data_IF_990455125534
#
_entry.id   IF_990455125534
#
_cell.length_a   1.000
_cell.length_b   1.000
_cell.length_c   1.000
_cell.angle_alpha   90.00
_cell.angle_beta   90.00
_cell.angle_gamma   90.00
#
_symmetry.space_group_name_H-M   'P 1'
#
loop_
_entity.id
_entity.type
_entity.pdbx_description
1 polymer ?
#
# COMPACT_ATOMS: atom_id res chain seq x y z
N UNK A 1 -24.14 -66.20 -24.91
CA UNK A 1 -24.36 -66.70 -26.35
C UNK A 1 -23.64 -65.74 -27.64
N UNK A 2 -22.53 -65.74 -28.08
CA UNK A 2 -22.04 -66.57 -29.35
C UNK A 2 -23.07 -65.98 -30.40
N UNK A 3 -22.99 -65.74 -31.98
CA UNK A 3 -22.25 -65.61 -32.50
C UNK A 3 -22.44 -65.44 -33.81
N UNK A 4 -22.02 -64.44 -34.71
CA UNK A 4 -21.72 -64.90 -36.28
C UNK A 4 -22.80 -65.16 -36.94
N UNK A 5 -23.45 -64.08 -37.98
CA UNK A 5 -23.08 -64.32 -39.22
C UNK A 5 -23.88 -63.30 -39.94
N UNK A 6 -23.58 -63.13 -41.66
CA UNK A 6 -22.33 -63.25 -42.61
C UNK A 6 -22.95 -62.93 -44.29
N UNK A 7 -22.22 -62.60 -45.20
CA UNK A 7 -22.71 -62.07 -46.43
C UNK A 7 -23.08 -60.74 -47.08
N UNK A 8 -22.78 -60.23 -47.90
CA UNK A 8 -22.47 -60.25 -48.90
C UNK A 8 -23.01 -60.01 -50.04
N UNK A 9 -23.73 -59.76 -51.47
CA UNK A 9 -22.77 -58.88 -51.95
C UNK A 9 -23.52 -58.08 -53.22
N UNK A 10 -23.15 -57.31 -54.12
CA UNK A 10 -22.85 -57.06 -55.45
C UNK A 10 -23.84 -56.17 -55.80
N UNK A 11 -23.20 -55.01 -57.15
CA UNK A 11 -23.86 -54.71 -57.69
C UNK A 11 -23.90 -53.13 -57.81
N UNK A 12 -23.79 -52.50 -58.61
CA UNK A 12 -23.24 -52.26 -59.83
C UNK A 12 -23.14 -51.05 -60.37
N UNK A 13 -21.76 -50.24 -60.64
CA UNK A 13 -21.79 -48.77 -61.03
C UNK A 13 -21.88 -48.31 -62.61
N UNK A 14 -22.75 -46.87 -62.62
CA UNK A 14 -22.99 -46.44 -63.37
C UNK A 14 -23.32 -44.91 -62.99
N UNK A 15 -22.87 -44.00 -64.14
CA UNK A 15 -23.19 -42.42 -64.26
C UNK A 15 -22.58 -40.97 -63.21
N UNK A 16 -20.89 -40.60 -63.80
CA UNK A 16 -21.18 -39.98 -63.84
C UNK A 16 -21.87 -38.41 -64.18
N UNK A 17 -21.37 -37.58 -63.28
CA UNK A 17 -20.65 -36.25 -63.37
C UNK A 17 -22.29 -35.12 -63.11
N UNK A 18 -21.66 -34.55 -61.70
CA UNK A 18 -21.99 -33.07 -62.20
C UNK A 18 -20.65 -32.18 -61.04
N UNK A 19 -19.94 -31.29 -61.67
CA UNK A 19 -19.05 -30.67 -61.11
C UNK A 19 -19.33 -29.29 -60.91
N UNK A 20 -20.67 -29.11 -59.69
CA UNK A 20 -20.18 -27.64 -59.02
C UNK A 20 -19.46 -27.35 -58.40
N UNK A 21 -18.98 -25.97 -58.91
CA UNK A 21 -18.11 -25.23 -58.18
C UNK A 21 -18.28 -24.67 -57.42
N UNK A 22 -18.18 -24.86 -56.28
CA UNK A 22 -18.76 -23.90 -54.86
C UNK A 22 -17.41 -22.54 -54.75
N UNK A 23 -17.85 -21.52 -55.45
CA UNK A 23 -17.35 -20.43 -55.01
C UNK A 23 -17.82 -19.71 -54.02
N UNK A 24 -18.70 -19.92 -53.28
CA UNK A 24 -19.68 -19.58 -52.61
C UNK A 24 -19.04 -20.03 -50.43
N UNK A 25 -18.09 -20.88 -50.88
CA UNK A 25 -17.66 -21.51 -49.61
C UNK A 25 -16.60 -20.50 -48.89
N UNK A 26 -15.49 -20.04 -50.18
CA UNK A 26 -14.27 -19.13 -49.62
C UNK A 26 -14.44 -17.63 -49.18
N UNK A 27 -15.82 -17.40 -49.48
CA UNK A 27 -15.92 -15.94 -49.47
C UNK A 27 -16.76 -16.10 -47.83
N UNK A 28 -17.14 -16.61 -47.25
CA UNK A 28 -18.02 -16.80 -45.91
C UNK A 28 -16.69 -17.29 -45.10
N UNK A 29 -15.61 -18.24 -45.29
CA UNK A 29 -14.81 -18.28 -44.19
C UNK A 29 -13.86 -17.13 -44.19
N UNK A 30 -13.78 -16.41 -45.29
CA UNK A 30 -12.82 -15.05 -45.34
C UNK A 30 -13.50 -13.39 -44.47
N UNK A 31 -14.85 -14.04 -44.45
CA UNK A 31 -15.82 -13.23 -43.99
C UNK A 31 -15.77 -13.09 -42.37
N UNK A 32 -15.82 -14.48 -41.80
CA UNK A 32 -15.61 -15.23 -40.21
C UNK A 32 -13.91 -14.87 -40.00
N UNK A 33 -13.25 -14.70 -40.38
CA UNK A 33 -11.86 -14.56 -40.61
C UNK A 33 -11.72 -13.44 -39.99
N UNK A 34 -12.49 -12.61 -40.40
CA UNK A 34 -12.21 -10.85 -40.45
C UNK A 34 -12.92 -10.37 -38.96
N UNK A 35 -13.97 -10.98 -39.24
CA UNK A 35 -14.67 -10.73 -37.93
C UNK A 35 -14.16 -11.14 -36.56
N UNK A 36 -13.63 -12.08 -36.30
CA UNK A 36 -12.81 -12.85 -35.38
C UNK A 36 -11.50 -12.10 -35.11
N UNK A 37 -11.10 -12.04 -36.13
CA UNK A 37 -9.45 -10.80 -36.02
C UNK A 37 -10.28 -9.50 -35.80
N UNK A 38 -10.77 -9.14 -35.99
CA UNK A 38 -11.48 -7.74 -35.80
C UNK A 38 -11.80 -7.83 -33.86
N UNK A 39 -12.43 -8.93 -33.88
CA UNK A 39 -13.20 -9.05 -32.48
C UNK A 39 -12.02 -8.98 -31.31
N UNK A 40 -10.86 -9.98 -31.71
CA UNK A 40 -9.50 -10.04 -31.22
C UNK A 40 -8.75 -8.60 -30.48
N UNK A 41 -9.09 -8.10 -31.59
CA UNK A 41 -8.58 -6.36 -31.97
C UNK A 41 -9.55 -5.46 -30.75
N UNK A 42 -10.73 -5.85 -30.50
CA UNK A 42 -11.37 -4.65 -30.14
C UNK A 42 -11.22 -5.43 -28.14
N UNK A 43 -11.29 -6.86 -27.79
CA UNK A 43 -11.07 -7.24 -26.73
C UNK A 43 -9.56 -7.33 -26.19
N UNK A 44 -8.04 -6.65 -27.17
CA UNK A 44 -7.15 -6.51 -26.79
C UNK A 44 -6.62 -4.78 -26.27
N UNK A 45 -7.63 -4.14 -26.62
CA UNK A 45 -7.91 -2.80 -25.85
C UNK A 45 -8.15 -2.04 -24.94
N UNK A 46 -8.72 -2.94 -23.92
CA UNK A 46 -8.78 -2.80 -22.89
C UNK A 46 -7.73 -2.33 -22.14
N UNK A 47 -6.91 -1.67 -21.76
CA UNK A 47 -5.80 -1.43 -20.65
C UNK A 47 -6.01 -2.28 -19.67
N UNK A 48 -5.51 -2.76 -19.11
CA UNK A 48 -5.43 -3.68 -18.00
C UNK A 48 -5.07 -2.40 -17.08
N UNK A 49 -6.12 -2.48 -16.32
CA UNK A 49 -5.49 -1.72 -15.02
C UNK A 49 -4.55 -1.92 -14.53
N UNK A 50 -3.47 -1.51 -14.68
CA UNK A 50 -2.39 -1.87 -13.77
C UNK A 50 -2.73 -1.56 -12.41
N UNK A 51 -3.80 -2.37 -11.77
CA UNK A 51 -3.95 -2.85 -10.29
C UNK A 51 -2.58 -3.05 -9.79
N UNK A 52 -1.64 -2.15 -8.88
CA UNK A 52 -0.91 -1.63 -8.38
C UNK A 52 -0.69 -3.44 -7.54
N UNK A 53 0.28 -4.15 -7.87
CA UNK A 53 0.45 -5.17 -7.31
C UNK A 53 1.01 -4.95 -5.81
N UNK A 54 -0.04 -4.62 -5.32
CA UNK A 54 0.53 -4.14 -4.01
C UNK A 54 1.86 -4.54 -3.36
N UNK A 55 2.37 -4.16 -2.27
CA UNK A 55 3.54 -4.97 -1.68
C UNK A 55 2.75 -5.60 -0.34
N UNK A 56 2.06 -6.07 -0.76
CA UNK A 56 1.07 -6.91 -0.02
C UNK A 56 1.71 -8.49 0.39
N UNK A 57 2.26 -8.38 1.29
CA UNK A 57 3.33 -9.56 2.06
C UNK A 57 2.26 -10.97 2.40
N UNK A 58 0.98 -10.60 2.41
CA UNK A 58 0.12 -11.10 3.15
C UNK A 58 -1.56 -11.13 3.08
N UNK A 59 -2.32 -12.45 2.75
CA UNK A 59 -3.56 -12.20 2.18
C UNK A 59 -4.19 -11.52 3.60
N UNK A 60 -5.06 -10.80 3.16
CA UNK A 60 -5.69 -10.13 4.18
C UNK A 60 -7.31 -10.95 4.43
N UNK A 61 -7.93 -11.11 5.45
CA UNK A 61 -9.62 -11.36 5.57
C UNK A 61 -10.40 -10.30 4.69
N UNK A 62 -11.58 -10.81 4.24
CA UNK A 62 -12.46 -9.84 3.24
C UNK A 62 -12.74 -9.23 4.40
N UNK A 63 -13.01 -7.78 3.69
CA UNK A 63 -13.45 -6.64 4.97
C UNK A 63 -12.71 -6.02 5.46
N UNK A 64 -11.12 -6.54 5.22
CA UNK A 64 -9.63 -5.66 6.15
C UNK A 64 -8.78 -5.42 5.06
N UNK A 65 -7.87 -4.52 5.03
CA UNK A 65 -6.70 -3.99 4.63
C UNK A 65 -5.73 -4.34 4.87
N UNK A 66 -4.66 -4.83 3.45
CA UNK A 66 -3.57 -5.14 4.52
C UNK A 66 -2.16 -3.55 4.54
N UNK A 67 -2.52 -3.09 5.47
CA UNK A 67 -1.66 -1.89 5.55
C UNK A 67 -0.29 -1.52 5.22
N UNK A 68 0.50 -2.81 5.09
CA UNK A 68 1.82 -2.56 4.40
C UNK A 68 1.52 -2.01 3.08
N UNK A 69 0.58 -2.43 2.35
CA UNK A 69 0.32 -1.63 0.81
C UNK A 69 -0.22 -0.45 1.30
N UNK A 70 -0.78 0.21 1.57
CA UNK A 70 -1.25 1.46 2.43
C UNK A 70 -0.27 2.25 2.68
N UNK A 71 0.75 1.90 3.73
CA UNK A 71 1.75 2.58 4.65
C UNK A 71 2.92 2.80 3.13
N UNK A 72 3.06 1.91 2.81
CA UNK A 72 4.20 2.24 1.25
C UNK A 72 3.97 2.84 0.04
N UNK A 73 4.61 3.07 -0.63
CA UNK A 73 5.11 3.25 -2.04
C UNK A 73 5.18 2.03 -2.46
N UNK A 74 3.99 2.12 -4.00
CA UNK A 74 4.38 0.66 -4.75
C UNK A 74 5.70 0.20 -5.16
N UNK A 75 5.91 -1.05 -5.66
CA UNK A 75 7.21 -1.57 -5.72
C UNK A 75 7.69 -1.11 -7.06
N UNK A 76 6.88 -0.77 -8.33
CA UNK A 76 6.82 -0.08 -9.31
C UNK A 76 7.13 1.28 -9.57
N UNK A 77 7.30 1.85 -7.87
CA UNK A 77 7.53 3.43 -8.34
C UNK A 77 8.55 4.22 -7.24
N UNK A 78 8.67 2.82 -6.09
CA UNK A 78 10.03 3.29 -4.71
C UNK A 78 11.43 3.44 -5.29
N UNK A 79 11.37 2.76 -6.43
CA UNK A 79 13.06 2.43 -6.87
C UNK A 79 13.13 3.85 -7.46
N UNK A 80 12.55 4.16 -8.29
CA UNK A 80 12.52 5.34 -8.99
C UNK A 80 12.44 6.88 -8.71
N UNK A 81 11.30 6.87 -7.80
CA UNK A 81 9.99 8.09 -7.26
C UNK A 81 10.30 7.95 -5.70
N UNK A 82 10.22 9.42 -5.54
CA UNK A 82 9.65 9.87 -4.18
C UNK A 82 8.47 11.06 -4.50
N UNK A 83 7.91 11.17 -3.22
CA UNK A 83 6.74 12.23 -2.80
C UNK A 83 7.44 13.40 -2.53
N UNK A 84 6.84 14.44 -3.03
CA UNK A 84 7.39 15.65 -2.61
C UNK A 84 6.46 16.70 -2.34
N UNK A 85 6.55 18.02 -1.62
CA UNK A 85 5.01 19.01 -1.44
C UNK A 85 5.84 20.16 -0.55
N UNK A 86 5.04 19.79 0.33
CA UNK A 86 4.72 21.67 1.35
C UNK A 86 5.85 20.87 2.73
N UNK A 87 6.62 19.68 2.53
CA UNK A 87 7.64 19.50 3.34
C UNK A 87 8.45 18.69 2.77
N UNK A 88 9.73 18.31 3.58
CA UNK A 88 10.97 17.65 3.16
C UNK A 88 10.35 15.87 2.04
N UNK A 89 11.00 16.13 1.10
CA UNK A 89 10.86 14.95 0.11
C UNK A 89 11.18 13.34 0.82
N UNK A 90 9.97 12.51 0.98
CA UNK A 90 9.61 11.38 1.31
C UNK A 90 9.70 10.41 0.23
N UNK A 91 11.20 9.45 0.71
CA UNK A 91 11.39 8.29 -0.28
C UNK A 91 10.94 6.85 0.72
N UNK A 92 10.45 6.16 0.25
CA UNK A 92 9.74 4.92 0.56
C UNK A 92 11.18 3.69 0.21
N UNK A 93 11.69 3.02 1.18
CA UNK A 93 12.21 1.93 1.38
C UNK A 93 11.60 0.81 1.72
N UNK A 94 11.40 -0.29 1.46
CA UNK A 94 10.84 -1.58 2.37
C UNK A 94 12.18 -3.09 2.37
N UNK A 95 12.25 -3.59 3.07
CA UNK A 95 13.13 -4.64 3.90
C UNK A 95 11.96 -5.59 4.20
N UNK A 96 12.67 -6.77 4.29
CA UNK A 96 11.62 -8.00 4.63
C UNK A 96 11.19 -8.00 6.29
N UNK A 97 11.09 -7.03 6.80
CA UNK A 97 10.83 -6.71 8.67
C UNK A 97 11.04 -5.36 8.53
N UNK A 98 10.96 -4.51 7.76
CA UNK A 98 10.64 -2.99 8.27
C UNK A 98 10.97 -2.40 6.83
N UNK A 99 10.33 -0.68 7.12
CA UNK A 99 10.20 -0.38 6.11
C UNK A 99 10.66 1.41 6.68
N UNK A 100 11.43 2.23 5.48
CA UNK A 100 11.57 3.17 5.87
C UNK A 100 10.93 4.76 5.23
N UNK A 101 10.26 5.68 5.76
CA UNK A 101 10.05 7.14 5.15
C UNK A 101 11.36 7.85 5.12
N UNK A 102 12.40 7.96 4.61
CA UNK A 102 13.52 9.12 4.58
C UNK A 102 12.96 9.92 3.78
N UNK A 103 13.27 10.87 4.69
CA UNK A 103 13.03 12.49 4.78
C UNK A 103 14.05 13.69 4.29
N UNK A 104 15.22 12.60 3.42
CA UNK A 104 16.02 13.82 3.09
C UNK A 104 16.89 12.70 1.69
N UNK A 105 17.70 13.38 0.46
CA UNK A 105 17.84 12.83 -0.49
C UNK A 105 18.97 11.81 0.11
N UNK A 106 19.69 12.61 1.04
CA UNK A 106 21.48 11.64 1.40
C UNK A 106 20.83 10.37 2.29
N UNK A 107 19.66 10.04 1.86
CA UNK A 107 19.14 9.04 2.99
C UNK A 107 18.92 9.26 4.19
N UNK A 108 19.23 10.70 4.98
CA UNK A 108 18.54 10.56 6.56
C UNK A 108 17.43 12.26 6.78
N UNK A 109 17.06 12.47 7.73
CA UNK A 109 16.42 11.43 8.82
C UNK A 109 15.30 10.52 8.05
N UNK A 110 14.87 9.33 9.64
CA UNK A 110 13.68 8.51 8.92
C UNK A 110 12.50 8.40 9.72
N UNK A 111 11.68 8.56 9.38
CA UNK A 111 10.71 7.45 10.48
C UNK A 111 10.81 5.85 9.85
N UNK A 112 11.24 4.86 10.50
CA UNK A 112 10.94 3.44 10.28
C UNK A 112 10.19 2.53 11.22
N UNK A 113 9.53 1.96 10.48
CA UNK A 113 8.54 0.85 10.69
C UNK A 113 9.19 0.01 10.98
N UNK A 114 9.03 -1.29 11.97
CA UNK A 114 9.38 -2.77 12.07
C UNK A 114 7.75 -3.03 11.40
N UNK A 115 7.89 -3.82 10.58
CA UNK A 115 6.55 -5.05 10.50
C UNK A 115 6.96 -6.72 10.72
N UNK A 116 5.72 -7.12 11.17
CA UNK A 116 5.59 -8.73 11.43
C UNK A 116 3.95 -8.55 10.36
N UNK A 117 3.50 -10.11 10.89
CA UNK A 117 2.29 -10.57 10.03
C UNK A 117 1.17 -9.81 10.89
N UNK A 118 1.23 -9.75 11.96
CA UNK A 118 -0.10 -9.07 13.10
C UNK A 118 0.21 -7.25 12.83
N UNK A 119 1.30 -6.80 12.98
CA UNK A 119 1.13 -5.44 13.31
C UNK A 119 2.63 -4.70 12.36
N UNK A 120 2.17 -3.38 12.24
CA UNK A 120 2.78 -1.93 12.44
C UNK A 120 3.40 -1.40 13.49
N UNK A 121 4.70 -1.04 13.83
CA UNK A 121 4.83 -0.67 14.54
C UNK A 121 5.80 0.58 14.27
N UNK A 122 5.60 1.71 15.02
CA UNK A 122 6.09 3.06 14.91
C UNK A 122 7.60 2.33 16.03
N UNK A 123 8.95 2.39 15.30
CA UNK A 123 9.73 1.81 15.90
C UNK A 123 11.23 3.12 16.14
N UNK A 124 11.23 4.11 14.85
CA UNK A 124 12.52 5.12 14.99
C UNK A 124 11.51 6.09 14.52
N UNK A 125 12.12 7.07 15.48
CA UNK A 125 11.47 8.61 14.48
C UNK A 125 13.00 9.42 14.85
N UNK A 126 13.10 10.81 14.00
CA UNK A 126 13.83 11.62 13.98
C UNK A 126 14.47 12.07 15.42
N UNK A 127 15.13 12.55 16.15
CA UNK A 127 15.98 13.32 17.18
C UNK A 127 16.58 14.76 16.79
N UNK A 128 17.63 14.46 16.03
CA UNK A 128 18.84 15.63 15.64
C UNK A 128 19.13 15.50 14.43
N UNK A 129 17.95 16.07 13.08
CA UNK A 129 18.02 15.99 11.82
C UNK A 129 19.35 15.75 11.16
N UNK A 130 20.42 16.76 11.94
CA UNK A 130 21.65 16.43 11.23
C UNK A 130 22.43 15.40 11.38
N UNK A 131 22.01 14.47 12.25
CA UNK A 131 23.31 13.39 13.06
C UNK A 131 22.60 11.99 12.76
N UNK A 132 22.85 11.13 12.02
CA UNK A 132 21.88 9.80 11.27
C UNK A 132 22.62 8.80 13.09
N UNK A 133 23.20 8.63 13.37
CA UNK A 133 23.24 8.66 14.59
C UNK A 133 22.32 8.32 15.83
N UNK A 134 21.71 9.98 15.18
CA UNK A 134 20.87 10.02 16.66
C UNK A 134 19.29 10.30 16.76
N UNK A 135 18.15 9.36 17.20
CA UNK A 135 17.19 9.16 17.10
C UNK A 135 16.17 8.86 18.25
N UNK A 136 14.76 8.98 18.09
CA UNK A 136 13.62 8.14 19.17
C UNK A 136 13.56 6.69 18.98
N UNK A 137 13.64 5.92 19.72
CA UNK A 137 13.13 4.37 19.38
C UNK A 137 12.82 4.14 20.92
N UNK A 138 11.27 3.11 19.89
CA UNK A 138 9.58 2.40 20.86
C UNK A 138 11.13 1.79 21.48
N UNK A 139 11.30 1.33 22.60
CA UNK A 139 11.94 0.93 24.29
C UNK A 139 12.28 -0.94 23.45
N UNK A 140 10.90 -0.99 23.48
CA UNK A 140 10.80 -2.75 23.31
C UNK A 140 10.93 -2.91 22.10
N UNK A 141 10.98 -2.08 21.05
CA UNK A 141 10.90 -2.43 19.69
C UNK A 141 9.47 -2.52 18.71
N UNK A 142 8.44 -2.63 19.69
CA UNK A 142 6.90 -3.13 19.32
C UNK A 142 6.36 -2.78 20.17
N UNK A 143 6.87 -1.88 21.01
CA UNK A 143 5.51 -1.30 22.52
C UNK A 143 4.95 -0.39 21.82
N UNK A 144 5.21 -0.25 20.37
CA UNK A 144 4.42 1.08 19.58
C UNK A 144 3.90 0.41 18.88
N UNK A 145 2.44 -0.89 18.62
CA UNK A 145 1.57 -0.78 17.29
C UNK A 145 0.96 0.37 16.71
N UNK A 146 1.22 0.55 15.21
CA UNK A 146 0.84 1.95 14.78
C UNK A 146 -0.79 1.52 14.23
N UNK A 147 -0.67 0.38 13.64
CA UNK A 147 -1.74 -0.54 13.17
C UNK A 147 -1.52 -2.05 12.92
N UNK A 148 -2.58 -2.64 13.75
CA UNK A 148 -2.33 -3.84 12.71
C UNK A 148 -2.15 -4.14 10.79
N UNK A 149 -1.78 -5.26 10.43
CA UNK A 149 -1.55 -6.05 9.08
C UNK A 149 -2.39 -5.76 8.96
N UNK A 150 -3.40 -6.59 9.01
CA UNK A 150 -4.80 -6.19 8.45
C UNK A 150 -5.88 -5.52 9.36
N UNK A 151 -6.53 -4.25 8.52
CA UNK A 151 -7.16 -3.33 9.41
C UNK A 151 -8.20 -3.10 8.99
N UNK A 152 -9.30 -3.38 9.51
CA UNK A 152 -10.75 -2.80 9.64
C UNK A 152 -10.73 -1.13 8.77
N UNK A 153 -11.20 -0.98 8.14
CA UNK A 153 -11.63 0.80 7.81
C UNK A 153 -12.54 0.95 8.38
N UNK A 154 -13.32 2.24 8.81
CA UNK A 154 -14.62 2.68 9.53
C UNK A 154 -13.71 4.25 10.39
N UNK A 155 -14.92 4.49 11.18
CA UNK A 155 -14.77 5.65 12.03
C UNK A 155 -15.22 5.63 12.98
N UNK A 156 -14.63 4.95 14.50
CA UNK A 156 -13.64 4.40 13.90
C UNK A 156 -13.63 2.70 13.07
N UNK A 157 -12.50 2.42 12.49
CA UNK A 157 -12.08 1.27 11.94
C UNK A 157 -11.37 0.48 13.05
N UNK A 158 -10.42 -0.65 12.70
CA UNK A 158 -9.27 -1.23 13.98
C UNK A 158 -9.34 -0.56 14.93
N UNK A 159 -8.81 -0.87 15.93
CA UNK A 159 -8.39 0.11 17.38
C UNK A 159 -7.59 -0.51 18.29
N UNK A 160 -6.01 -0.35 18.17
CA UNK A 160 -5.03 -0.50 19.16
C UNK A 160 -5.35 0.34 20.72
N UNK A 161 -5.28 -0.15 21.81
CA UNK A 161 -4.80 0.12 23.24
C UNK A 161 -3.24 0.15 23.67
N UNK A 162 -2.81 0.84 23.63
CA UNK A 162 -1.33 1.04 23.37
C UNK A 162 -0.86 1.27 24.96
N UNK A 163 -0.69 0.49 25.50
CA UNK A 163 -0.29 0.37 27.49
C UNK A 163 0.80 1.22 27.59
N UNK A 164 2.14 1.05 26.68
CA UNK A 164 2.98 1.45 27.32
C UNK A 164 3.66 2.08 26.06
N UNK A 165 3.89 3.40 25.77
CA UNK A 165 4.57 4.42 24.92
C UNK A 165 5.89 4.90 25.16
N UNK A 166 6.69 4.06 26.11
CA UNK A 166 7.98 4.14 26.20
C UNK A 166 8.80 4.19 25.08
N UNK A 167 10.26 4.95 25.10
CA UNK A 167 10.43 5.35 24.12
C UNK A 167 12.38 5.88 24.42
N UNK A 168 12.94 5.67 23.84
CA UNK A 168 14.60 6.13 24.10
C UNK A 168 15.34 7.25 22.96
N UNK A 169 15.45 8.42 23.76
CA UNK A 169 15.83 9.10 23.31
C UNK A 169 17.66 8.67 22.65
N UNK A 170 17.63 8.46 21.74
CA UNK A 170 19.86 8.39 21.59
C UNK A 170 20.15 9.49 21.13
N UNK A 171 21.00 9.96 21.98
CA UNK A 171 22.13 11.19 21.05
C UNK A 171 23.01 10.55 20.71
N UNK A 172 23.35 9.36 20.61
CA UNK A 172 24.36 8.33 19.67
C UNK A 172 23.69 6.51 19.58
N UNK A 173 24.49 6.05 18.89
CA UNK A 173 23.70 4.78 18.75
C UNK A 173 23.55 3.87 19.58
N UNK A 174 24.48 3.82 20.95
CA UNK A 174 24.76 3.50 22.44
C UNK A 174 24.12 4.28 23.71
N UNK A 175 24.08 4.97 23.56
CA UNK A 175 23.90 6.24 24.67
C UNK A 175 21.95 6.66 24.28
N UNK A 176 21.20 6.36 25.94
CA UNK A 176 20.16 6.98 25.41
C UNK A 176 19.77 7.49 27.00
N UNK A 177 18.16 7.88 26.90
CA UNK A 177 17.49 8.24 28.03
C UNK A 177 16.47 7.69 27.44
N UNK A 178 15.06 7.22 28.59
CA UNK A 178 13.98 6.81 28.47
C UNK A 178 12.67 7.70 28.80
N UNK A 179 12.12 7.76 28.33
CA UNK A 179 10.67 8.45 28.13
C UNK A 179 10.02 8.46 27.83
N UNK A 180 8.17 8.50 28.78
CA UNK A 180 7.20 7.83 27.77
C UNK A 180 6.08 8.84 27.42
N UNK A 181 5.00 8.74 26.44
CA UNK A 181 4.00 9.49 25.96
C UNK A 181 2.76 9.27 27.00
N UNK A 182 2.87 8.79 27.66
CA UNK A 182 1.68 7.82 28.62
C UNK A 182 1.30 6.61 28.27
N UNK A 183 -0.08 6.26 27.68
CA UNK A 183 -0.77 5.88 27.37
C UNK A 183 -1.53 6.11 25.67
N UNK A 184 -1.54 5.44 24.52
CA UNK A 184 -2.01 5.65 23.23
C UNK A 184 -3.43 5.00 22.60
N UNK A 185 -3.73 5.30 21.74
CA UNK A 185 -4.61 4.79 20.92
C UNK A 185 -4.76 4.81 19.67
N UNK A 186 -4.60 4.06 19.09
CA UNK A 186 -4.76 4.19 17.43
C UNK A 186 -5.61 3.18 16.69
N UNK A 187 -5.74 4.15 15.48
CA UNK A 187 -7.14 3.50 14.95
C UNK A 187 -6.74 4.19 13.30
N UNK A 188 -7.41 2.83 12.68
CA UNK A 188 -7.65 2.98 11.33
C UNK A 188 -8.62 3.49 10.93
N UNK A 189 -8.97 4.67 9.82
CA UNK A 189 -10.17 5.14 9.62
C UNK A 189 -10.01 5.44 7.57
N UNK A 190 -11.45 5.50 7.44
CA UNK A 190 -11.94 5.28 6.31
C UNK A 190 -12.02 3.74 5.61
N UNK A 191 -12.21 4.15 4.25
CA UNK A 191 -11.48 4.74 3.46
C UNK A 191 -12.43 5.68 3.01
N UNK A 192 -11.53 7.19 2.68
CA UNK A 192 -12.29 8.05 2.31
C UNK A 192 -11.67 8.05 1.38
N UNK A 193 -12.82 9.60 -0.28
CA UNK A 193 -12.11 9.59 -1.44
C UNK A 193 -11.32 10.85 -1.19
N UNK A 194 -10.33 11.42 -1.09
CA UNK A 194 -9.35 12.59 -0.86
C UNK A 194 -8.73 13.55 -1.80
N UNK A 195 -8.43 14.40 -2.22
CA UNK A 195 -7.79 14.91 -3.63
C UNK A 195 -6.49 16.11 -2.43
N UNK A 196 -5.61 15.62 -3.00
CA UNK A 196 -4.02 16.58 -1.81
C UNK A 196 -3.63 17.53 -2.70
N UNK A 197 -4.33 17.61 -4.65
CA UNK A 197 -3.50 18.47 -5.00
C UNK A 197 -2.27 18.29 -5.62
N UNK A 198 -1.44 19.17 -6.48
CA UNK A 198 0.11 18.70 -6.67
C UNK A 198 -0.24 17.58 -8.17
N UNK A 199 0.36 16.94 -8.20
CA UNK A 199 0.61 15.61 -9.46
C UNK A 199 0.10 14.48 -8.91
N UNK A 200 -0.53 14.50 -8.00
CA UNK A 200 -1.27 13.32 -7.38
C UNK A 200 -2.60 13.37 -8.22
N UNK A 201 -3.41 11.88 -8.11
CA UNK A 201 -4.68 11.99 -8.68
C UNK A 201 -5.81 12.67 -8.16
N UNK A 202 -6.80 13.51 -8.20
CA UNK A 202 -8.13 13.84 -7.85
C UNK A 202 -8.72 12.16 -6.96
N UNK A 203 -9.50 12.40 -6.01
CA UNK A 203 -10.58 11.57 -5.51
C UNK A 203 -9.73 9.95 -5.21
N UNK A 204 -8.59 10.13 -4.50
CA UNK A 204 -7.94 8.79 -4.65
C UNK A 204 -8.90 8.26 -2.94
N UNK A 205 -8.22 7.05 -2.93
CA UNK A 205 -9.25 6.22 -2.03
C UNK A 205 -8.12 6.28 -0.64
N UNK A 206 -8.13 6.77 0.71
CA UNK A 206 -6.99 7.11 1.23
C UNK A 206 -7.85 6.24 2.72
N UNK A 207 -6.71 6.03 3.40
CA UNK A 207 -7.04 5.27 4.92
C UNK A 207 -6.37 6.70 5.64
N UNK A 208 -6.80 6.67 6.87
CA UNK A 208 -5.88 7.69 8.00
C UNK A 208 -5.88 6.50 9.00
N UNK A 209 -4.43 6.57 9.38
CA UNK A 209 -4.00 5.80 10.89
C UNK A 209 -4.12 7.27 11.85
N UNK A 210 -5.00 7.06 12.52
CA UNK A 210 -5.20 8.15 13.86
C UNK A 210 -4.42 7.62 15.08
N UNK A 211 -2.93 7.94 15.12
CA UNK A 211 -2.35 8.15 16.46
C UNK A 211 -2.38 8.96 17.66
N UNK A 212 -3.44 8.71 18.37
CA UNK A 212 -3.22 9.65 19.70
C UNK A 212 -2.81 9.11 20.47
N UNK A 213 -1.92 9.85 21.83
CA UNK A 213 -1.08 9.41 22.78
C UNK A 213 -1.33 10.52 23.73
N UNK A 214 -0.76 10.27 24.83
CA UNK A 214 -0.17 11.31 25.94
C UNK A 214 -1.78 11.38 26.73
N UNK A 215 -2.57 9.81 26.19
CA UNK A 215 -3.63 9.76 26.86
C UNK A 215 -3.98 9.32 28.40
N UNK A 216 -4.85 9.61 29.13
CA UNK A 216 -5.62 9.40 30.71
C UNK A 216 -5.38 7.93 30.65
N UNK A 217 -5.65 7.23 32.26
CA UNK A 217 -5.60 6.03 32.33
C UNK A 217 -6.51 5.14 31.63
N UNK A 218 -7.32 5.83 31.62
CA UNK A 218 -9.26 5.06 30.48
C UNK A 218 -9.31 5.28 29.32
N UNK A 219 -7.84 5.64 28.28
CA UNK A 219 -7.71 6.25 26.99
C UNK A 219 -8.69 7.21 26.73
N UNK A 220 -9.74 7.73 27.33
CA UNK A 220 -10.69 8.39 27.31
C UNK A 220 -10.31 9.92 26.40
N UNK A 221 -9.26 10.52 26.76
CA UNK A 221 -8.77 11.64 26.79
C UNK A 221 -7.00 11.80 26.48
N UNK A 222 -7.06 12.16 25.14
CA UNK A 222 -5.58 12.14 24.61
C UNK A 222 -5.01 13.64 24.49
N UNK A 223 -3.74 13.67 25.13
CA UNK A 223 -3.47 15.40 25.03
C UNK A 223 -2.51 15.74 23.25
N UNK A 224 -2.49 14.69 22.41
CA UNK A 224 -2.00 14.72 21.29
C UNK A 224 -2.29 13.72 20.19
N UNK A 225 -2.46 14.41 18.90
CA UNK A 225 -3.01 13.40 17.89
C UNK A 225 -2.37 13.70 16.72
N UNK A 226 -1.71 12.56 16.29
CA UNK A 226 -1.29 12.65 14.66
C UNK A 226 -2.10 11.60 13.85
N UNK A 227 -2.25 12.30 12.22
CA UNK A 227 -2.58 11.16 11.47
C UNK A 227 -1.91 11.38 10.13
N UNK A 228 -1.89 9.92 9.89
CA UNK A 228 -1.47 9.59 8.90
C UNK A 228 -2.04 9.34 7.38
N UNK A 229 -2.10 10.42 6.61
CA UNK A 229 -3.18 9.90 5.23
C UNK A 229 -2.29 8.80 4.52
N UNK A 230 -2.68 8.20 4.00
CA UNK A 230 -2.41 6.30 3.42
C UNK A 230 -3.22 6.38 2.00
N UNK A 231 -2.36 7.07 0.88
CA UNK A 231 -3.24 5.94 0.06
C UNK A 231 -2.49 5.33 -1.21
N UNK A 232 -3.30 4.36 -1.23
CA UNK A 232 -3.03 3.17 -1.97
C UNK A 232 -1.97 3.28 -2.93
N UNK A 233 -0.94 3.05 -3.59
CA UNK A 233 -0.18 2.88 -4.65
C UNK A 233 0.94 4.22 -4.19
N UNK A 234 0.49 5.14 -3.44
CA UNK A 234 1.56 6.13 -2.86
C UNK A 234 2.37 6.36 -1.80
N UNK A 235 1.24 5.39 -0.43
CA UNK A 235 1.85 5.30 0.64
C UNK A 235 1.23 6.78 1.39
N UNK A 236 2.22 7.31 2.53
CA UNK A 236 1.64 8.46 3.09
C UNK A 236 1.99 9.99 2.33
N UNK A 237 1.12 10.13 2.24
CA UNK A 237 0.31 11.50 1.41
C UNK A 237 0.24 12.75 2.01
N UNK A 238 0.05 12.65 3.14
CA UNK A 238 -0.34 13.72 4.53
C UNK A 238 -0.37 13.31 5.78
N UNK A 239 0.46 14.14 6.61
CA UNK A 239 0.91 14.01 8.10
C UNK A 239 -0.01 15.52 8.44
N UNK A 240 -0.23 15.27 9.69
CA UNK A 240 -1.41 16.10 10.48
C UNK A 240 -0.82 15.87 12.24
N UNK A 241 0.09 17.16 12.88
CA UNK A 241 -0.24 16.80 14.31
C UNK A 241 -1.43 17.65 14.57
N UNK A 242 -2.01 17.44 15.92
CA UNK A 242 -2.86 18.61 17.21
C UNK A 242 -3.01 18.12 18.18
N UNK A 243 -2.68 19.43 18.68
CA UNK A 243 -2.98 19.24 20.24
C UNK A 243 -4.06 19.22 21.01
N UNK A 244 -4.46 18.55 21.35
CA UNK A 244 -5.86 18.72 22.72
C UNK A 244 -5.83 20.63 23.24
N UNK A 245 -6.81 21.14 22.87
CA UNK A 245 -7.00 22.19 23.18
C UNK A 245 -8.67 22.66 23.67
N UNK A 246 -8.57 23.12 25.00
CA UNK A 246 -9.70 23.71 25.65
C UNK A 246 -10.93 22.56 24.86
N UNK A 247 -10.42 20.73 24.97
CA UNK A 247 -11.61 19.80 24.55
C UNK A 247 -11.93 19.59 23.19
N UNK A 248 -10.53 20.01 22.15
CA UNK A 248 -11.00 20.38 20.66
C UNK A 248 -9.19 20.12 19.98
N UNK A 249 -9.06 19.26 19.53
CA UNK A 249 -8.10 18.93 18.96
C UNK A 249 -7.57 19.75 17.73
N UNK A 250 -6.97 21.08 17.83
CA UNK A 250 -6.28 22.09 17.01
C UNK A 250 -5.33 21.80 16.14
N UNK A 251 -5.03 21.61 14.88
CA UNK A 251 -4.08 21.30 13.84
C UNK A 251 -2.43 22.45 14.39
N UNK A 252 -1.57 21.91 14.79
CA UNK A 252 -0.28 22.81 14.91
C UNK A 252 0.71 22.17 14.03
N UNK A 253 0.81 21.71 12.88
CA UNK A 253 1.74 21.15 11.80
C UNK A 253 0.77 20.23 10.98
N UNK A 254 1.33 20.45 9.64
CA UNK A 254 0.56 20.01 8.30
C UNK A 254 1.87 19.87 7.56
N UNK A 255 1.99 18.65 7.03
CA UNK A 255 2.61 18.41 5.65
C UNK A 255 1.95 17.33 4.63
N UNK A 256 2.46 17.95 3.59
CA UNK A 256 1.49 16.91 2.31
C UNK A 256 2.73 16.52 1.47
N UNK A 257 2.08 15.62 0.78
CA UNK A 257 3.60 15.12 0.07
C UNK A 257 2.54 14.75 -1.78
N UNK A 258 2.05 15.68 -2.16
CA UNK A 258 1.36 15.49 -3.20
C UNK A 258 2.32 15.56 -4.75
N UNK A 259 3.61 15.17 -4.54
CA UNK A 259 4.06 15.49 -6.38
C UNK A 259 4.67 14.53 -5.92
N UNK A 260 4.44 13.39 -6.78
CA UNK A 260 5.34 11.94 -7.43
C UNK A 260 6.92 13.06 -8.45
N UNK A 261 7.73 12.79 -7.67
CA UNK A 261 9.54 13.15 -8.53
C UNK A 261 10.17 12.39 -8.65
N UNK A 262 10.49 12.44 -9.71
CA UNK A 262 12.01 11.02 -10.06
C UNK A 262 13.17 11.43 -8.74
N UNK A 263 13.70 10.03 -8.86
CA UNK A 263 15.25 9.72 -8.34
C UNK A 263 14.41 9.05 -6.74
N UNK A 264 15.63 8.36 -6.35
CA UNK A 264 15.55 7.20 -4.89
C UNK A 264 16.59 7.53 -4.14
N UNK A 265 16.41 7.47 -2.94
CA UNK A 265 17.48 7.38 -2.09
C UNK A 265 17.91 5.89 -1.21
N UNK A 266 18.70 5.64 -0.79
CA UNK A 266 19.04 4.45 0.68
C UNK A 266 19.05 4.84 1.60
N UNK A 267 18.31 4.85 2.60
CA UNK A 267 18.53 5.01 3.88
C UNK A 267 19.24 4.65 4.50
N UNK A 268 19.94 5.38 5.39
CA UNK A 268 21.30 5.57 6.21
C UNK A 268 21.14 5.83 7.46
N UNK A 269 20.66 4.59 7.49
CA UNK A 269 20.84 4.22 9.41
C UNK A 269 21.69 3.51 10.02
N UNK A 270 23.04 4.14 10.90
CA UNK A 270 24.33 3.74 10.97
C UNK A 270 24.43 3.08 12.14
N UNK A 271 23.59 2.28 12.63
CA UNK A 271 23.13 1.94 13.90
C UNK A 271 22.67 0.35 13.87
N UNK A 272 23.21 -0.80 14.21
CA UNK A 272 22.61 -1.94 14.03
C UNK A 272 23.48 -2.26 12.69
#
# INVERSE_FOLDING_TARGET
>A
MAKAREFSASGGNSGQGEKTESWGGVLVTLKAIFFAAVMLLCFGLFPATNLAHAESTMSCPSGTYDMLDWMTMDSSMRSSSHLSGSANPLYTTVYKDKFYWAKGGNGSPWDIQLYDSKYIYLWITEYAWSNPSSYKKSTNNTNMPLTARCSKGGFPGSTIYVSNTNYDIHTDCTHYTTHGLKKGVNQVWGPYNLSFGGSLPNNMPTLVVSYRYNCNTSYGSCGDKEEYYLSQKYGLVQWVHYTLINGSYQQQQKSVFNKLSAGATFPRFQCF
#
